data_IF_692279370162
#
_entry.id   IF_692279370162
#
_cell.length_a   1.000
_cell.length_b   1.000
_cell.length_c   1.000
_cell.angle_alpha   90.00
_cell.angle_beta   90.00
_cell.angle_gamma   90.00
#
_symmetry.space_group_name_H-M   'P 1'
#
loop_
_entity.id
_entity.type
_entity.pdbx_description
1 polymer ?
#
# COMPACT_ATOMS: atom_id res chain seq x y z
N UNK A 1 15.97 -11.98 -9.95
CA UNK A 1 15.59 -10.84 -9.24
C UNK A 1 16.02 -9.75 -10.07
N UNK A 2 14.60 -9.30 -10.29
CA UNK A 2 14.69 -7.96 -10.69
C UNK A 2 15.54 -6.92 -10.45
N UNK A 3 16.32 -6.36 -10.56
CA UNK A 3 17.67 -5.74 -10.28
C UNK A 3 17.05 -4.43 -9.72
N UNK A 4 17.10 -4.01 -8.44
CA UNK A 4 16.22 -2.69 -7.90
C UNK A 4 17.06 -1.79 -8.39
N UNK A 5 16.03 -0.53 -8.07
CA UNK A 5 16.25 0.89 -8.70
C UNK A 5 17.61 1.37 -7.94
N UNK A 6 18.49 2.29 -8.89
CA UNK A 6 19.71 2.32 -8.68
C UNK A 6 19.38 3.62 -7.90
N UNK A 7 19.69 4.11 -6.88
CA UNK A 7 19.17 5.48 -6.23
C UNK A 7 19.96 6.25 -7.41
N UNK A 8 20.55 6.82 -7.46
CA UNK A 8 21.16 7.42 -8.23
C UNK A 8 20.80 7.81 -10.06
N UNK A 9 19.85 6.99 -10.14
CA UNK A 9 18.47 7.60 -11.10
C UNK A 9 17.36 8.38 -10.20
N UNK A 10 17.31 8.28 -9.05
CA UNK A 10 16.01 9.32 -8.15
C UNK A 10 16.80 10.32 -8.07
N UNK A 11 18.12 10.54 -7.95
CA UNK A 11 18.79 12.04 -7.58
C UNK A 11 18.75 12.57 -8.78
N UNK A 12 18.82 12.17 -9.86
CA UNK A 12 19.28 12.40 -11.19
C UNK A 12 17.41 13.63 -11.77
N UNK A 13 16.46 12.61 -11.56
CA UNK A 13 15.16 12.39 -11.80
C UNK A 13 14.04 13.14 -11.07
N UNK A 14 14.43 13.37 -9.61
CA UNK A 14 13.71 14.06 -8.51
C UNK A 14 14.62 14.90 -8.03
N UNK A 15 14.75 16.07 -8.46
CA UNK A 15 15.36 17.72 -7.96
C UNK A 15 15.42 17.69 -6.70
N UNK A 16 13.72 17.64 -6.01
CA UNK A 16 13.83 17.68 -5.05
C UNK A 16 14.41 17.24 -3.80
N UNK A 17 14.75 15.67 -4.14
CA UNK A 17 15.50 14.69 -3.26
C UNK A 17 16.92 15.06 -3.35
N UNK A 18 17.36 15.32 -2.23
CA UNK A 18 18.67 15.85 -1.57
C UNK A 18 19.22 14.54 -1.01
N UNK A 19 21.00 14.53 -1.74
CA UNK A 19 21.32 13.36 -0.90
C UNK A 19 21.80 13.93 0.08
N UNK A 20 21.99 15.24 0.51
CA UNK A 20 22.37 15.56 1.93
C UNK A 20 20.91 14.94 3.20
N UNK A 21 19.76 15.33 2.63
CA UNK A 21 18.71 14.92 3.48
C UNK A 21 18.80 13.29 3.77
N UNK A 22 19.06 12.67 2.42
CA UNK A 22 18.64 11.04 2.74
C UNK A 22 19.92 10.43 3.52
N UNK A 23 21.00 11.64 3.62
CA UNK A 23 22.36 11.06 4.78
C UNK A 23 21.73 11.52 6.10
N UNK A 24 20.99 12.40 5.97
CA UNK A 24 20.69 12.82 7.77
C UNK A 24 19.71 11.80 8.01
N UNK A 25 18.71 11.56 7.27
CA UNK A 25 17.94 10.54 7.61
C UNK A 25 18.51 8.92 7.83
N UNK A 26 19.41 8.60 7.37
CA UNK A 26 20.60 7.18 7.38
C UNK A 26 21.28 7.80 8.46
N UNK A 27 21.83 8.72 9.12
CA UNK A 27 22.83 8.65 10.15
C UNK A 27 21.73 8.95 11.15
N UNK A 28 20.32 9.73 11.29
CA UNK A 28 19.68 9.44 12.34
C UNK A 28 18.79 7.73 12.54
N UNK A 29 18.81 7.22 11.53
CA UNK A 29 18.19 5.55 11.46
C UNK A 29 19.28 4.37 12.42
N UNK A 30 20.57 5.39 12.28
CA UNK A 30 21.42 4.53 12.89
C UNK A 30 21.68 4.80 14.06
N UNK A 31 20.83 5.77 15.08
CA UNK A 31 21.09 5.73 16.30
C UNK A 31 19.46 5.29 16.65
N UNK A 32 18.80 4.72 16.44
CA UNK A 32 17.79 3.72 16.84
C UNK A 32 17.71 2.58 16.95
N UNK A 33 18.14 1.91 17.79
CA UNK A 33 18.63 0.51 18.15
C UNK A 33 17.43 -0.40 17.97
N UNK A 34 16.37 -0.03 17.92
CA UNK A 34 14.99 -1.01 17.56
C UNK A 34 15.11 -1.00 16.43
N UNK A 35 15.94 -0.19 14.88
CA UNK A 35 15.58 -0.25 13.97
C UNK A 35 16.02 -1.67 13.03
N UNK A 36 16.03 -1.96 11.55
CA UNK A 36 16.53 -2.75 10.87
C UNK A 36 17.65 -1.89 10.59
N UNK A 37 18.79 -2.90 9.62
CA UNK A 37 19.03 -1.75 8.63
C UNK A 37 18.65 -1.15 7.65
N UNK A 38 18.56 0.39 7.45
CA UNK A 38 17.79 1.14 6.89
C UNK A 38 18.62 1.49 5.65
N UNK A 39 18.29 1.71 4.51
CA UNK A 39 18.85 1.55 2.49
C UNK A 39 18.70 2.78 2.37
N UNK A 40 19.78 3.26 1.45
CA UNK A 40 19.60 4.74 1.11
C UNK A 40 18.17 4.57 0.22
N UNK A 41 18.23 3.36 -0.51
CA UNK A 41 16.81 3.48 -1.14
C UNK A 41 15.37 3.82 -0.85
N UNK A 42 15.56 3.20 0.81
CA UNK A 42 14.16 3.32 2.10
C UNK A 42 14.13 4.84 2.12
N UNK A 43 15.10 5.46 2.22
CA UNK A 43 15.37 6.81 2.97
C UNK A 43 14.52 7.55 1.79
N UNK A 44 14.93 7.60 0.99
CA UNK A 44 14.77 8.17 -0.75
C UNK A 44 13.36 7.76 -0.19
N UNK A 45 12.48 6.36 -0.38
CA UNK A 45 10.92 6.66 -0.60
C UNK A 45 10.28 6.99 0.50
N UNK A 46 10.97 6.99 2.03
CA UNK A 46 10.27 7.87 3.04
C UNK A 46 10.41 9.05 2.39
N UNK A 47 11.37 10.08 2.07
CA UNK A 47 11.76 11.46 1.64
C UNK A 47 10.60 11.77 0.93
N UNK A 48 10.45 11.23 -0.12
CA UNK A 48 10.22 11.12 -1.33
C UNK A 48 7.97 11.24 -0.88
N UNK A 49 7.84 9.88 0.08
CA UNK A 49 6.61 10.20 0.47
C UNK A 49 5.84 11.34 1.29
N UNK A 50 6.88 11.98 2.26
CA UNK A 50 6.39 12.94 3.02
C UNK A 50 7.12 14.14 2.37
N UNK A 51 7.33 14.26 1.01
CA UNK A 51 7.13 15.44 0.26
C UNK A 51 8.55 16.32 0.93
N UNK A 52 9.58 15.21 1.33
CA UNK A 52 11.05 15.79 1.28
C UNK A 52 10.87 16.61 2.87
N UNK A 53 9.82 16.49 3.81
CA UNK A 53 10.32 16.61 4.57
C UNK A 53 10.97 15.61 5.97
N UNK A 54 12.29 15.91 6.73
CA UNK A 54 13.06 15.26 7.18
C UNK A 54 12.17 14.45 8.54
N UNK A 55 11.55 15.25 9.12
CA UNK A 55 10.88 14.97 10.40
C UNK A 55 9.38 13.92 10.04
N UNK A 56 8.65 14.45 9.10
CA UNK A 56 7.76 13.84 9.02
C UNK A 56 8.14 12.37 8.02
N UNK A 57 9.45 12.52 7.46
CA UNK A 57 10.37 10.94 6.62
C UNK A 57 10.26 10.15 8.19
N UNK A 58 11.36 10.37 9.27
CA UNK A 58 11.62 9.75 10.54
C UNK A 58 10.38 9.33 11.14
N UNK A 59 9.23 10.08 11.00
CA UNK A 59 7.65 9.02 11.71
C UNK A 59 7.64 8.18 10.99
N UNK A 60 7.59 8.23 9.43
CA UNK A 60 7.06 7.35 8.29
C UNK A 60 8.22 6.13 8.83
N UNK A 61 9.27 5.96 8.44
CA UNK A 61 10.22 5.10 8.49
C UNK A 61 10.09 4.38 10.12
N UNK A 62 9.21 4.54 11.18
CA UNK A 62 9.30 4.60 12.49
C UNK A 62 8.18 3.87 12.47
N UNK A 63 6.82 4.67 12.32
CA UNK A 63 5.75 3.42 12.02
C UNK A 63 5.66 2.72 10.96
N UNK A 64 6.31 2.44 9.78
CA UNK A 64 7.02 1.69 8.43
C UNK A 64 7.23 0.42 9.91
N UNK A 65 8.79 0.33 10.30
CA UNK A 65 9.20 -0.82 10.70
C UNK A 65 8.18 -1.47 11.97
N UNK A 66 7.76 -0.14 12.42
CA UNK A 66 7.59 -0.65 13.98
C UNK A 66 6.00 -1.31 13.79
N UNK A 67 4.97 -1.01 12.75
CA UNK A 67 3.33 -1.48 11.91
C UNK A 67 3.80 -3.01 11.26
N UNK A 68 4.99 -2.90 10.92
CA UNK A 68 5.50 -4.76 10.01
C UNK A 68 5.61 -4.96 11.23
N UNK A 69 6.44 -4.75 12.17
CA UNK A 69 6.47 -6.10 13.32
C UNK A 69 5.09 -6.32 14.42
N UNK A 70 4.06 -5.74 14.45
CA UNK A 70 3.20 -5.62 15.18
C UNK A 70 1.98 -6.04 14.13
N UNK A 71 2.20 -6.35 12.95
CA UNK A 71 1.23 -6.86 11.94
C UNK A 71 1.23 -8.06 10.81
N UNK A 72 1.82 -8.98 11.73
CA UNK A 72 3.02 -9.93 10.82
C UNK A 72 1.91 -10.94 9.91
N UNK A 73 0.45 -10.54 10.20
CA UNK A 73 -0.32 -10.91 9.31
C UNK A 73 -0.57 -10.08 8.33
N UNK A 74 -0.14 -9.45 8.05
CA UNK A 74 -0.14 -8.75 7.08
C UNK A 74 1.66 -8.41 6.05
N UNK A 75 2.55 -8.75 6.75
CA UNK A 75 3.53 -8.22 6.67
C UNK A 75 4.86 -9.18 6.80
N UNK A 76 3.96 -10.77 6.70
CA UNK A 76 5.13 -12.09 6.89
C UNK A 76 4.53 -13.08 5.70
N UNK A 77 4.91 -14.39 5.97
CA UNK A 77 4.52 -15.49 4.78
C UNK A 77 4.26 -14.88 3.60
N UNK A 78 5.09 -14.67 2.48
CA UNK A 78 4.97 -13.87 1.31
C UNK A 78 5.12 -15.18 0.56
N UNK A 79 5.74 -15.95 0.72
CA UNK A 79 5.68 -16.88 -0.32
C UNK A 79 4.42 -17.88 -0.45
N UNK A 80 3.99 -17.91 -1.76
CA UNK A 80 2.99 -18.83 -2.09
C UNK A 80 3.15 -20.11 -2.09
N UNK A 81 4.11 -20.63 -2.37
CA UNK A 81 4.41 -21.96 -2.32
C UNK A 81 4.21 -22.64 -0.61
N UNK A 82 4.24 -21.42 0.47
CA UNK A 82 4.30 -21.91 1.36
C UNK A 82 2.84 -21.71 2.25
N UNK A 83 1.92 -20.66 1.36
CA UNK A 83 0.94 -19.71 2.04
C UNK A 83 -0.05 -20.16 1.14
N UNK A 84 -0.88 -21.36 1.60
CA UNK A 84 -2.14 -21.12 0.68
C UNK A 84 -3.03 -20.06 0.77
N UNK A 85 -3.53 -19.61 1.75
CA UNK A 85 -4.30 -17.92 1.61
C UNK A 85 -4.05 -17.13 0.77
N UNK A 86 -2.09 -16.97 0.79
CA UNK A 86 -1.79 -15.97 -0.73
C UNK A 86 -1.79 -16.61 -1.52
N UNK A 87 -1.54 -17.74 -2.05
CA UNK A 87 -1.75 -18.43 -3.15
C UNK A 87 -3.11 -18.84 -4.06
N UNK A 88 -4.08 -18.69 -2.86
CA UNK A 88 -5.78 -18.92 -3.57
C UNK A 88 -5.61 -17.28 -3.93
N UNK A 89 -5.05 -16.30 -2.99
CA UNK A 89 -5.65 -15.04 -2.98
C UNK A 89 -5.30 -14.68 -4.61
N UNK A 90 -4.12 -14.63 -4.93
CA UNK A 90 -3.32 -14.77 -6.17
C UNK A 90 -4.31 -15.57 -7.33
N UNK A 91 -5.59 -15.93 -7.49
CA UNK A 91 -6.36 -16.69 -8.41
C UNK A 91 -7.59 -15.75 -8.26
N UNK A 92 -8.04 -14.52 -6.74
CA UNK A 92 -9.35 -13.86 -6.64
C UNK A 92 -9.14 -12.37 -6.96
N UNK A 93 -7.46 -11.72 -6.64
CA UNK A 93 -7.39 -10.11 -7.05
C UNK A 93 -6.56 -9.91 -8.20
N UNK A 94 -6.63 -9.15 -8.80
CA UNK A 94 -5.88 -8.24 -9.74
C UNK A 94 -5.06 -6.86 -8.86
N UNK A 95 -3.96 -7.19 -8.75
CA UNK A 95 -3.04 -5.81 -8.60
C UNK A 95 -2.32 -5.27 -9.55
N UNK A 96 -2.12 -4.28 -10.51
CA UNK A 96 -1.38 -4.11 -11.66
C UNK A 96 -0.96 -2.62 -11.86
N UNK A 97 0.04 -2.12 -12.38
CA UNK A 97 0.65 -0.90 -12.74
C UNK A 97 0.78 -0.82 -14.36
N UNK A 98 -0.93 0.20 -14.95
CA UNK A 98 -0.66 0.68 -16.28
C UNK A 98 0.76 1.28 -16.65
N UNK A 99 1.07 1.25 -18.20
CA UNK A 99 1.62 1.51 -18.41
C UNK A 99 0.96 3.14 -19.05
N UNK A 100 2.77 4.06 -18.75
CA UNK A 100 2.54 5.97 -18.47
C UNK A 100 1.94 6.31 -17.18
N UNK A 101 1.91 7.13 -17.18
CA UNK A 101 1.54 8.55 -16.17
C UNK A 101 0.42 9.30 -16.51
N UNK A 102 -0.24 9.52 -15.39
CA UNK A 102 -1.15 10.56 -15.51
C UNK A 102 -0.68 12.20 -16.11
N UNK A 103 -1.78 13.22 -16.17
CA UNK A 103 -0.83 14.44 -17.05
C UNK A 103 0.04 14.90 -15.32
N UNK A 104 -0.34 14.55 -14.63
CA UNK A 104 0.43 14.78 -13.76
C UNK A 104 1.76 14.56 -13.25
N UNK A 105 2.06 13.16 -14.24
CA UNK A 105 3.30 12.28 -13.84
C UNK A 105 2.87 11.51 -12.84
N UNK A 106 1.36 10.91 -12.16
CA UNK A 106 1.75 9.67 -11.27
C UNK A 106 1.31 8.68 -12.05
N UNK A 107 1.99 7.77 -11.49
CA UNK A 107 1.81 6.26 -11.75
C UNK A 107 0.40 5.17 -11.88
N UNK A 108 -0.32 4.60 -12.65
CA UNK A 108 -1.60 4.30 -12.15
C UNK A 108 -1.37 2.79 -11.77
N UNK A 109 -2.24 2.71 -10.76
CA UNK A 109 -2.65 1.11 -10.47
C UNK A 109 -4.04 0.72 -10.78
N UNK A 110 -4.23 -0.01 -11.21
CA UNK A 110 -5.43 -0.95 -11.31
C UNK A 110 -5.41 -2.34 -10.27
N UNK A 111 -6.64 -1.64 -9.78
CA UNK A 111 -7.18 -3.62 -8.68
C UNK A 111 -8.55 -3.28 -8.90
N UNK A 112 -8.89 -4.96 -9.12
CA UNK A 112 -10.23 -5.68 -9.46
C UNK A 112 -10.51 -6.80 -9.23
N UNK A 113 -11.34 -7.67 -8.41
CA UNK A 113 -11.88 -8.97 -8.59
C UNK A 113 -11.57 -9.54 -9.90
N UNK A 114 -11.10 -10.76 -9.86
CA UNK A 114 -10.85 -11.88 -11.05
C UNK A 114 -11.86 -12.83 -10.42
N UNK A 115 -11.82 -13.72 -9.54
CA UNK A 115 -12.93 -14.30 -8.98
C UNK A 115 -13.99 -13.55 -7.76
N UNK A 116 -15.08 -13.51 -8.54
CA UNK A 116 -15.96 -12.62 -7.80
C UNK A 116 -17.28 -13.24 -6.94
N UNK A 117 -16.49 -14.68 -6.40
CA UNK A 117 -16.99 -15.54 -5.84
C UNK A 117 -16.95 -15.53 -4.00
N UNK A 118 -17.61 -14.61 -3.20
CA UNK A 118 -17.82 -14.07 -1.80
C UNK A 118 -16.54 -15.17 -1.26
N UNK A 119 -16.61 -16.22 -1.06
CA UNK A 119 -16.72 -17.65 -0.41
C UNK A 119 -14.89 -17.87 -0.39
N UNK A 120 -14.44 -16.89 -1.80
CA UNK A 120 -12.78 -17.21 -1.85
C UNK A 120 -11.88 -15.96 -1.47
N UNK A 121 -12.80 -14.51 -0.73
CA UNK A 121 -12.74 -13.30 -1.33
C UNK A 121 -12.32 -12.96 0.14
N UNK A 122 -10.61 -12.99 0.33
CA UNK A 122 -9.57 -12.39 1.74
C UNK A 122 -9.60 -10.89 1.84
N UNK A 123 -10.17 -10.04 2.31
CA UNK A 123 -10.04 -8.63 1.91
C UNK A 123 -8.12 -8.54 2.92
N UNK A 124 -8.10 -9.13 3.90
CA UNK A 124 -7.43 -9.00 4.44
C UNK A 124 -5.93 -9.69 3.97
N UNK A 125 -5.46 -10.23 3.52
CA UNK A 125 -4.40 -11.05 2.20
C UNK A 125 -4.70 -10.52 1.03
N UNK A 126 -5.91 -9.54 0.04
CA UNK A 126 -5.83 -8.65 -0.67
C UNK A 126 -4.72 -7.24 -0.47
N UNK A 127 -5.10 -7.10 0.81
CA UNK A 127 -4.44 -5.93 1.36
C UNK A 127 -2.99 -6.22 1.80
N UNK A 128 -2.68 -7.35 1.68
CA UNK A 128 -1.03 -7.89 1.84
C UNK A 128 -0.72 -8.18 0.71
N UNK A 129 -1.47 -8.53 -0.43
CA UNK A 129 -1.13 -8.68 -1.36
C UNK A 129 -0.94 -6.93 -2.07
N UNK A 130 -1.52 -6.15 -1.99
CA UNK A 130 -1.27 -4.83 -2.21
C UNK A 130 -0.10 -4.39 -1.80
N UNK A 131 -0.01 -3.94 -0.58
CA UNK A 131 1.55 -4.18 -0.08
C UNK A 131 2.75 -4.67 -0.88
N UNK A 132 2.49 -5.65 -0.77
CA UNK A 132 3.59 -6.68 -1.99
C UNK A 132 4.01 -5.89 -3.28
N UNK A 133 3.03 -5.85 -3.86
CA UNK A 133 2.72 -5.34 -5.11
C UNK A 133 3.54 -3.77 -5.57
N UNK A 134 2.68 -2.89 -4.25
CA UNK A 134 3.31 -1.82 -3.87
C UNK A 134 4.69 -1.31 -3.46
N UNK A 135 5.26 -1.74 -2.82
CA UNK A 135 6.55 -2.46 -2.80
C UNK A 135 7.84 -2.66 -3.65
N UNK A 136 7.56 -3.79 -4.30
CA UNK A 136 7.97 -4.57 -5.32
C UNK A 136 8.18 -3.01 -6.35
N UNK A 137 7.52 -2.48 -7.00
CA UNK A 137 7.05 -1.47 -7.62
C UNK A 137 8.39 -0.43 -7.25
N UNK A 138 7.99 0.11 -6.08
CA UNK A 138 8.47 1.08 -5.57
C UNK A 138 10.09 0.92 -5.78
N UNK A 139 10.77 -0.43 -5.33
CA UNK A 139 12.39 -0.98 -5.43
C UNK A 139 12.49 -1.54 -6.21
N UNK A 140 11.84 -1.48 -7.79
CA UNK A 140 12.01 -1.76 -8.69
C UNK A 140 11.85 -0.83 -10.12
N UNK A 141 11.50 0.09 -9.73
CA UNK A 141 10.85 1.04 -10.62
C UNK A 141 11.32 2.52 -9.72
N UNK A 142 10.85 2.37 -8.73
CA UNK A 142 11.00 3.77 -8.12
C UNK A 142 9.98 4.51 -8.18
N UNK A 143 9.98 5.68 -7.46
CA UNK A 143 8.49 6.36 -7.05
C UNK A 143 8.17 7.44 -8.86
N UNK A 144 7.02 7.93 -8.79
CA UNK A 144 6.99 8.82 -9.64
C UNK A 144 6.02 10.11 -9.05
N UNK A 145 6.14 11.37 -9.67
CA UNK A 145 5.24 11.86 -9.24
C UNK A 145 4.10 11.84 -7.73
N UNK A 146 3.73 10.54 -8.17
CA UNK A 146 2.32 10.36 -6.67
C UNK A 146 1.93 8.79 -7.77
N UNK A 147 1.10 8.30 -6.95
CA UNK A 147 0.33 7.25 -7.14
C UNK A 147 -1.15 7.07 -7.20
N UNK A 148 -1.62 7.19 -8.41
CA UNK A 148 -3.64 6.63 -8.32
C UNK A 148 -3.79 5.77 -8.29
N UNK A 149 -4.78 5.07 -7.84
CA UNK A 149 -5.07 3.97 -7.54
C UNK A 149 -6.90 3.70 -8.21
N UNK A 150 -6.74 3.05 -9.31
CA UNK A 150 -7.98 2.80 -9.98
C UNK A 150 -8.78 1.39 -8.96
N UNK A 151 -9.95 1.51 -8.58
CA UNK A 151 -10.40 0.10 -8.04
C UNK A 151 -11.47 -0.12 -8.26
N UNK A 152 -11.73 -1.34 -9.31
CA UNK A 152 -12.73 -1.80 -10.36
C UNK A 152 -13.56 -2.24 -9.70
N UNK A 153 -14.82 -2.14 -8.84
CA UNK A 153 -15.99 -2.66 -8.18
C UNK A 153 -16.73 -4.16 -8.91
N UNK A 154 -16.17 -4.11 -10.31
CA UNK A 154 -17.19 -4.72 -11.19
C UNK A 154 -17.51 -6.52 -10.46
N UNK A 155 -18.71 -6.65 -10.35
CA UNK A 155 -18.61 -8.17 -9.69
C UNK A 155 -18.57 -7.95 -8.13
N UNK A 156 -18.49 -7.41 -7.61
CA UNK A 156 -18.82 -7.06 -6.40
C UNK A 156 -20.02 -6.90 -6.00
N UNK A 157 -20.34 -8.15 -4.66
CA UNK A 157 -21.53 -7.96 -4.52
C UNK A 157 -21.25 -7.61 -2.52
N UNK A 158 -22.62 -7.59 -1.99
CA UNK A 158 -22.60 -7.24 -0.73
C UNK A 158 -21.98 -8.03 0.31
N UNK A 159 -21.77 -9.67 -0.16
CA UNK A 159 -20.91 -10.54 0.54
C UNK A 159 -19.50 -10.11 0.75
N UNK A 160 -19.16 -9.45 0.06
CA UNK A 160 -17.51 -9.13 -0.05
C UNK A 160 -17.54 -8.26 1.36
N UNK A 161 -18.38 -6.89 1.32
CA UNK A 161 -18.87 -6.47 2.55
C UNK A 161 -18.47 -7.09 3.56
N UNK A 162 -19.38 -7.73 3.59
CA UNK A 162 -19.36 -8.94 5.08
C UNK A 162 -18.38 -9.77 5.69
N UNK A 163 -17.34 -9.85 4.37
CA UNK A 163 -16.25 -10.80 4.91
C UNK A 163 -14.72 -9.45 5.16
N UNK A 164 -14.97 -8.49 5.36
CA UNK A 164 -14.26 -7.06 6.17
C UNK A 164 -14.17 -6.78 7.26
N UNK A 165 -13.07 -7.34 7.80
CA UNK A 165 -12.67 -7.25 9.83
C UNK A 165 -12.93 -5.46 9.89
N UNK A 166 -13.41 -5.25 10.27
CA UNK A 166 -13.22 -3.43 10.72
C UNK A 166 -11.92 -3.00 11.63
N UNK A 167 -11.50 -4.10 12.20
CA UNK A 167 -10.17 -3.42 12.97
C UNK A 167 -9.08 -3.80 12.34
N UNK A 168 -9.15 -5.23 11.76
CA UNK A 168 -8.37 -5.12 10.23
C UNK A 168 -8.09 -4.07 8.90
N UNK A 169 -9.08 -3.77 8.82
CA UNK A 169 -9.23 -2.73 7.81
C UNK A 169 -8.69 -1.39 8.71
N UNK A 170 -8.87 -1.09 10.04
CA UNK A 170 -8.55 0.35 10.80
C UNK A 170 -6.85 -0.06 10.58
N UNK A 171 -6.17 -1.11 11.35
CA UNK A 171 -4.59 -1.42 10.82
C UNK A 171 -4.27 -0.88 9.63
N UNK A 172 -4.70 -1.24 8.59
CA UNK A 172 -4.31 -1.50 7.22
C UNK A 172 -4.33 0.01 7.04
N UNK A 173 -5.59 1.12 7.14
CA UNK A 173 -5.60 2.86 6.83
C UNK A 173 -4.93 3.02 8.02
N UNK A 174 -4.01 2.64 8.95
CA UNK A 174 -3.00 3.32 10.03
C UNK A 174 -2.15 3.34 9.09
N UNK A 175 -1.64 2.29 8.40
CA UNK A 175 -0.61 1.82 7.79
C UNK A 175 -0.41 2.65 6.37
N UNK A 176 -1.34 2.79 5.95
CA UNK A 176 -1.55 3.11 4.56
C UNK A 176 -1.48 5.09 4.72
N UNK A 177 -1.97 5.81 5.63
CA UNK A 177 -2.01 6.90 6.08
C UNK A 177 -1.18 7.75 6.34
N UNK A 178 -0.01 6.64 7.45
CA UNK A 178 1.01 7.56 8.08
C UNK A 178 2.85 6.06 8.19
N UNK A 179 2.66 5.23 7.18
CA UNK A 179 3.74 4.62 7.36
C UNK A 179 3.96 3.84 6.41
N UNK A 180 3.50 3.25 5.01
CA UNK A 180 3.31 2.89 3.72
C UNK A 180 4.54 4.16 3.17
N UNK A 181 5.67 4.06 2.23
CA UNK A 181 6.49 5.22 1.94
C UNK A 181 6.15 5.42 0.66
N UNK A 182 4.43 5.77 -0.04
CA UNK A 182 4.62 5.72 -1.14
C UNK A 182 3.38 7.37 -1.27
N UNK A 183 3.52 8.41 -2.15
CA UNK A 183 2.60 9.07 -2.26
C UNK A 183 1.49 8.81 -2.80
N UNK A 184 0.26 8.63 -2.21
CA UNK A 184 -0.98 8.24 -2.92
C UNK A 184 -1.63 9.70 -3.37
N UNK A 185 -1.70 9.70 -4.79
CA UNK A 185 -2.63 10.75 -4.98
C UNK A 185 -4.36 11.18 -5.02
N UNK A 186 -4.52 9.86 -5.52
CA UNK A 186 -5.84 9.39 -5.66
C UNK A 186 -6.38 8.30 -5.65
N UNK A 187 -7.84 7.80 -5.22
CA UNK A 187 -8.53 6.63 -5.49
C UNK A 187 -9.92 6.66 -5.89
N UNK A 188 -9.81 6.07 -7.26
CA UNK A 188 -10.83 6.08 -8.26
C UNK A 188 -11.57 4.85 -7.95
N UNK A 189 -12.95 4.70 -7.57
CA UNK A 189 -13.78 3.79 -7.88
C UNK A 189 -14.78 3.73 -9.06
N UNK A 190 -14.67 2.86 -9.98
CA UNK A 190 -15.34 2.84 -11.62
C UNK A 190 -16.59 1.31 -11.21
N UNK A 191 -17.23 1.55 -11.72
CA UNK A 191 -18.10 0.21 -12.06
C UNK A 191 -18.62 0.02 -10.47
N UNK A 192 -19.23 1.04 -9.98
CA UNK A 192 -19.50 1.02 -8.87
C UNK A 192 -20.74 0.57 -8.12
N UNK A 193 -20.96 0.40 -7.02
CA UNK A 193 -22.03 -0.83 -6.66
C UNK A 193 -23.46 -0.35 -5.88
N UNK A 194 -24.62 -0.35 -5.90
CA UNK A 194 -25.63 0.06 -5.14
C UNK A 194 -25.67 0.38 -3.72
N UNK A 195 -24.46 -0.35 -2.86
CA UNK A 195 -24.05 -0.25 -1.56
C UNK A 195 -23.25 0.41 -1.54
N UNK A 196 -22.51 1.26 -2.39
CA UNK A 196 -21.59 2.10 -2.26
C UNK A 196 -21.14 3.20 -1.31
N UNK A 197 -22.60 3.83 -0.81
CA UNK A 197 -22.86 4.85 -0.11
C UNK A 197 -22.53 4.14 1.65
N UNK A 198 -23.26 3.15 1.87
CA UNK A 198 -23.18 2.09 3.26
C UNK A 198 -21.59 1.67 3.25
N UNK A 199 -21.27 1.33 1.93
CA UNK A 199 -19.77 1.43 2.38
C UNK A 199 -18.87 2.31 2.76
N UNK A 200 -18.49 3.32 1.68
CA UNK A 200 -18.11 4.68 2.54
C UNK A 200 -18.47 5.28 3.75
N UNK A 201 -19.77 4.74 4.08
CA UNK A 201 -20.03 5.61 6.07
C UNK A 201 -19.55 4.58 6.68
N UNK A 202 -19.13 3.04 6.27
CA UNK A 202 -18.65 2.62 7.29
C UNK A 202 -17.19 2.27 7.43
N UNK A 203 -16.26 2.83 6.17
CA UNK A 203 -14.73 3.00 6.36
C UNK A 203 -14.38 4.04 6.79
N UNK A 204 -15.17 5.16 6.75
CA UNK A 204 -15.17 6.84 6.85
C UNK A 204 -14.65 6.93 8.67
N UNK A 205 -14.87 6.36 9.59
CA UNK A 205 -14.28 6.18 10.67
C UNK A 205 -12.91 6.04 10.91
N UNK A 206 -12.45 5.02 10.02
CA UNK A 206 -10.89 4.84 9.55
C UNK A 206 -10.21 5.56 8.69
N UNK A 207 -10.72 6.46 8.32
CA UNK A 207 -10.06 6.89 6.80
C UNK A 207 -10.06 9.19 7.44
N UNK A 208 -8.85 9.42 7.33
CA UNK A 208 -8.56 11.42 8.20
C UNK A 208 -9.17 11.89 6.59
N UNK A 209 -9.27 12.83 7.00
CA UNK A 209 -9.93 13.93 6.11
C UNK A 209 -8.79 14.25 4.68
N UNK A 210 -7.97 14.02 4.39
CA UNK A 210 -6.64 13.74 3.80
C UNK A 210 -7.00 12.95 2.58
N UNK A 211 -7.08 11.85 3.72
CA UNK A 211 -7.51 10.35 2.64
C UNK A 211 -8.85 10.61 1.88
N UNK A 212 -9.94 10.82 2.81
CA UNK A 212 -11.09 10.76 2.12
C UNK A 212 -11.23 12.01 1.33
N UNK A 213 -10.70 12.66 0.92
CA UNK A 213 -10.76 14.10 -0.05
C UNK A 213 -9.80 13.45 -1.40
N UNK A 214 -9.28 12.63 -1.13
CA UNK A 214 -8.17 12.06 -2.43
C UNK A 214 -9.56 10.78 -3.16
N UNK A 215 -10.37 10.39 -2.38
CA UNK A 215 -11.62 9.67 -3.14
C UNK A 215 -12.28 10.04 -3.91
N UNK A 216 -12.46 9.29 -5.33
CA UNK A 216 -13.39 10.18 -6.13
C UNK A 216 -14.13 8.73 -6.92
N UNK A 217 -15.43 9.14 -6.63
CA UNK A 217 -16.25 7.76 -7.38
C UNK A 217 -16.91 8.02 -8.29
N UNK A 218 -16.83 7.29 -9.83
CA UNK A 218 -17.33 7.47 -11.11
C UNK A 218 -18.60 6.87 -11.38
N UNK A 219 -19.60 6.88 -11.72
CA UNK A 219 -20.61 6.56 -12.16
C UNK A 219 -20.42 6.15 -13.97
N UNK A 220 -19.35 6.78 -14.52
CA UNK A 220 -19.21 6.36 -15.81
C UNK A 220 -17.67 6.13 -15.82
N UNK A 221 -17.35 5.35 -16.97
CA UNK A 221 -15.39 5.66 -17.24
C UNK A 221 -15.56 6.75 -18.09
N UNK A 222 -16.25 7.12 -18.62
CA UNK A 222 -15.74 8.80 -19.40
C UNK A 222 -14.98 9.60 -18.43
N UNK A 223 -15.72 9.96 -17.02
CA UNK A 223 -15.48 10.96 -15.60
C UNK A 223 -14.19 10.34 -15.44
N UNK A 224 -13.65 8.52 -15.44
CA UNK A 224 -12.74 8.51 -14.74
C UNK A 224 -11.54 8.90 -15.90
N UNK A 225 -11.59 9.32 -17.65
CA UNK A 225 -10.50 9.53 -18.08
C UNK A 225 -10.37 11.46 -18.23
N UNK A 226 -10.89 11.61 -17.51
CA UNK A 226 -10.42 13.22 -17.21
C UNK A 226 -9.18 12.95 -16.46
N UNK A 227 -8.96 12.09 -15.55
CA UNK A 227 -7.68 11.87 -14.24
C UNK A 227 -6.47 11.60 -14.88
N UNK A 228 -7.00 9.77 -15.34
CA UNK A 228 -6.26 8.45 -15.81
C UNK A 228 -6.28 8.83 -17.53
N UNK A 229 -5.37 8.45 -18.51
CA UNK A 229 -5.34 8.55 -19.84
C UNK A 229 -5.62 7.18 -20.11
N UNK A 230 -6.81 7.41 -21.26
CA UNK A 230 -7.49 6.36 -21.33
C UNK A 230 -6.51 5.45 -22.04
N UNK A 231 -5.65 5.64 -22.97
CA UNK A 231 -4.94 4.52 -23.68
C UNK A 231 -3.82 3.83 -22.80
N UNK A 232 -4.00 4.38 -21.74
CA UNK A 232 -2.90 3.77 -20.33
C UNK A 232 -3.92 2.67 -19.82
N UNK A 233 -5.23 2.71 -19.81
CA UNK A 233 -6.00 1.39 -19.47
C UNK A 233 -6.01 0.16 -20.44
N UNK A 234 -5.96 -0.78 -19.77
CA UNK A 234 -6.73 -2.28 -20.55
C UNK A 234 -8.12 -2.15 -21.15
N UNK A 235 -7.50 -3.03 -22.44
CA UNK A 235 -8.55 -2.77 -23.79
C UNK A 235 -10.04 -3.28 -23.34
N UNK A 236 -10.31 -3.86 -22.34
CA UNK A 236 -11.89 -3.94 -21.37
C UNK A 236 -12.42 -2.27 -21.04
N UNK A 237 -11.20 -1.46 -21.07
CA UNK A 237 -11.83 -0.03 -20.88
C UNK A 237 -11.68 0.50 -21.72
N UNK A 238 -11.38 0.08 -22.99
CA UNK A 238 -11.22 0.62 -24.43
C UNK A 238 -10.52 1.50 -24.52
N UNK A 239 -9.06 1.28 -23.72
CA UNK A 239 -7.36 1.49 -23.65
C UNK A 239 -6.53 0.97 -24.72
N UNK A 240 -5.35 0.61 -24.56
CA UNK A 240 -4.45 0.51 -25.04
C UNK A 240 -3.40 -0.78 -24.35
N UNK A 241 -3.60 -0.43 -23.31
CA UNK A 241 -2.80 -1.91 -22.51
C UNK A 241 -3.23 -3.04 -22.85
N UNK A 242 -2.17 -4.02 -22.12
CA UNK A 242 -3.10 -5.25 -22.71
C UNK A 242 -4.27 -5.80 -21.74
N UNK A 243 -4.67 -6.61 -22.23
CA UNK A 243 -5.90 -7.47 -21.57
C UNK A 243 -5.99 -7.51 -20.41
N UNK A 244 -7.33 -7.38 -18.85
CA UNK A 244 -6.72 -7.68 -17.84
C UNK A 244 -6.58 -9.07 -18.02
N UNK A 245 -6.95 -10.01 -18.27
CA UNK A 245 -6.45 -11.45 -18.13
C UNK A 245 -4.83 -12.43 -18.23
N UNK A 246 -4.03 -10.97 -19.02
CA UNK A 246 -2.78 -10.91 -19.43
C UNK A 246 -2.10 -10.34 -18.13
N UNK A 247 -2.53 -9.12 -18.04
CA UNK A 247 -2.03 -8.78 -16.84
C UNK A 247 -2.50 -9.58 -15.34
N UNK A 248 -2.99 -9.93 -15.11
CA UNK A 248 -3.50 -11.05 -14.24
C UNK A 248 -2.82 -12.28 -14.39
N UNK A 249 -2.07 -12.88 -15.64
CA UNK A 249 -1.00 -14.09 -14.97
C UNK A 249 0.08 -13.41 -15.01
N UNK A 250 0.18 -12.32 -15.60
CA UNK A 250 1.95 -11.47 -14.91
C UNK A 250 1.99 -11.34 -13.92
N UNK A 251 0.87 -10.72 -13.42
CA UNK A 251 0.89 -10.26 -11.77
C UNK A 251 1.20 -11.61 -11.03
N UNK A 252 0.43 -12.59 -11.25
CA UNK A 252 0.62 -13.85 -10.53
C UNK A 252 2.39 -14.85 -10.85
N UNK A 253 3.02 -14.23 -12.31
CA UNK A 253 4.16 -14.50 -12.52
C UNK A 253 5.44 -13.55 -11.82
N UNK A 254 5.00 -12.63 -11.54
CA UNK A 254 5.82 -11.66 -10.82
C UNK A 254 5.94 -11.75 -9.35
N UNK A 255 4.89 -12.41 -8.99
CA UNK A 255 4.85 -12.43 -7.16
C UNK A 255 5.95 -13.73 -6.90
N UNK A 256 5.77 -14.78 -8.04
CA UNK A 256 6.94 -15.93 -7.92
C UNK A 256 8.65 -15.68 -8.00
N UNK A 257 8.62 -14.58 -9.53
CA UNK A 257 9.91 -14.33 -9.74
C UNK A 257 10.50 -13.39 -8.91
N UNK A 258 10.28 -12.89 -7.87
CA UNK A 258 10.23 -12.02 -6.85
C UNK A 258 10.05 -12.40 -5.48
N UNK A 259 10.51 -13.73 -5.19
CA UNK A 259 10.28 -14.35 -3.65
C UNK A 259 11.73 -13.88 -2.69
N UNK A 260 12.58 -13.83 -3.35
CA UNK A 260 13.87 -13.06 -2.58
C UNK A 260 13.76 -12.12 -2.10
N UNK A 261 13.10 -11.33 -2.84
CA UNK A 261 12.60 -9.46 -2.53
C UNK A 261 11.68 -9.59 -1.68
N UNK A 262 10.54 -10.41 -1.68
CA UNK A 262 9.79 -10.78 -0.05
C UNK A 262 10.38 -11.20 0.34
N UNK A 263 11.15 -11.98 0.49
CA UNK A 263 11.63 -12.43 2.02
C UNK A 263 13.24 -11.53 2.64
N UNK A 264 13.67 -10.70 1.76
CA UNK A 264 14.19 -9.20 2.26
C UNK A 264 12.70 -8.59 2.86
N UNK A 265 11.80 -8.05 2.36
CA UNK A 265 10.48 -7.38 2.62
C UNK A 265 10.20 -7.59 4.23
N UNK A 266 10.37 -8.98 4.40
CA UNK A 266 10.01 -9.43 5.65
C UNK A 266 10.63 -9.30 6.62
N UNK A 267 12.07 -9.29 6.55
CA UNK A 267 13.16 -8.78 7.41
C UNK A 267 12.85 -7.41 7.98
N UNK A 268 11.95 -6.48 7.34
CA UNK A 268 12.21 -5.15 7.90
C UNK A 268 10.98 -4.68 9.00
N UNK A 269 11.54 -5.15 9.91
CA UNK A 269 11.16 -5.39 11.06
C UNK A 269 11.75 -4.74 12.30
N UNK A 270 11.04 -4.37 13.63
CA UNK A 270 11.62 -3.56 14.51
C UNK A 270 12.03 -4.81 15.45
N UNK A 271 13.05 -4.35 16.73
CA UNK A 271 13.24 -5.28 18.10
C UNK A 271 12.88 -4.35 18.97
N UNK A 272 11.59 -4.70 19.14
CA UNK A 272 11.21 -3.87 20.19
C UNK A 272 11.87 -3.66 21.85
N UNK A 273 12.61 -4.21 22.03
CA UNK A 273 13.19 -4.69 22.72
C UNK A 273 14.22 -4.04 23.44
N UNK A 274 15.08 -3.45 21.98
CA UNK A 274 16.21 -2.12 21.94
C UNK A 274 15.67 -1.07 22.11
N UNK A 275 14.49 -0.71 21.86
CA UNK A 275 13.63 0.13 21.75
C UNK A 275 14.16 1.50 23.24
N UNK A 276 14.44 2.32 22.88
CA UNK A 276 14.60 3.50 24.06
C UNK A 276 13.24 4.05 24.56
N UNK A 277 12.69 4.44 25.49
CA UNK A 277 11.52 4.72 25.44
C UNK A 277 10.61 3.55 25.49
N UNK A 278 8.84 4.07 25.70
CA UNK A 278 7.92 2.95 26.00
C UNK A 278 7.72 2.22 24.36
N UNK A 279 7.62 1.06 24.67
CA UNK A 279 7.67 0.04 23.60
C UNK A 279 6.16 0.45 22.89
N UNK A 280 5.77 -0.02 21.87
CA UNK A 280 4.82 0.03 21.19
C UNK A 280 4.02 -1.03 21.17
N UNK A 281 2.69 -1.19 20.90
CA UNK A 281 2.47 -2.61 21.05
C UNK A 281 0.86 -2.07 20.08
N UNK A 282 0.27 -3.24 19.79
CA UNK A 282 -1.06 -3.07 18.37
C UNK A 282 -2.37 -1.99 19.35
N UNK A 283 -2.24 -2.28 21.12
CA UNK A 283 -3.49 -0.96 21.59
C UNK A 283 -3.08 0.49 21.23
N UNK A 284 -1.71 0.91 21.36
CA UNK A 284 -1.37 2.18 21.36
C UNK A 284 -0.97 2.76 20.43
N UNK A 285 -0.60 1.76 18.69
CA UNK A 285 -0.30 2.30 17.80
C UNK A 285 -1.54 2.52 16.58
N UNK A 286 -2.40 2.10 17.53
CA UNK A 286 -4.04 1.49 16.29
C UNK A 286 -5.12 2.27 16.88
N UNK A 287 -5.33 3.25 18.21
CA UNK A 287 -6.19 3.42 19.40
C UNK A 287 -6.77 2.56 19.60
N UNK A 288 -6.98 0.93 19.94
CA UNK A 288 -8.09 0.14 20.60
C UNK A 288 -8.48 0.35 21.48
N UNK A 289 -7.69 0.83 22.65
CA UNK A 289 -8.13 1.15 23.99
C UNK A 289 -9.47 2.08 23.77
N UNK A 290 -10.39 1.56 23.71
CA UNK A 290 -11.48 1.98 24.28
C UNK A 290 -11.40 3.10 25.96
N UNK A 291 -12.17 4.38 25.61
CA UNK A 291 -12.43 4.88 27.19
C UNK A 291 -12.95 3.64 27.78
N UNK A 292 -12.23 2.60 28.62
CA UNK A 292 -12.34 2.37 29.49
C UNK A 292 -11.49 3.39 31.13
N UNK A 293 -12.04 4.08 31.51
CA UNK A 293 -11.44 4.92 32.46
C UNK A 293 -11.54 3.59 33.77
N UNK A 294 -10.34 3.19 34.14
CA UNK A 294 -10.13 2.21 35.15
C UNK A 294 -11.09 2.85 36.69
N UNK A 295 -12.32 2.38 36.92
CA UNK A 295 -12.84 3.02 37.90
C UNK A 295 -11.59 2.17 39.22
N UNK A 296 -10.88 3.61 39.64
CA UNK A 296 -10.14 2.96 40.83
C UNK A 296 -11.73 3.28 41.77
N UNK A 297 -11.76 1.88 42.38
CA UNK A 297 -12.34 1.95 43.45
C UNK A 297 -12.00 2.44 45.11
N UNK A 298 -12.26 2.59 45.59
CA UNK A 298 -11.60 3.21 46.90
C UNK A 298 -12.18 2.18 48.00
#
# INVERSE_FOLDING_TARGET
MNKLIDVNKLYKEDTELKKDDVEMLLKWSEQQRHFPKVTELQAALALHSCFYSIESAKNCLENYFTIRTLCPDYFSSFDPSKNDLLKQQMNVSLLTFLPGTTKNGDSIALTRLMDTNPDVYNPQVGSKMFDMLMMLRMYTVGPTNGIVVVMDMKGSVFMHVTKMNLGEFKKFMVYLQTAMPIRLKQVHFINTVPFMDKLMSMLKPFINKDMFDKIIIHTNNENLYKYVPREAMPVEYGGKADSVDILFEECKKSIYDNLEFYEMLESQVVDENKRVGPRKNVDNMFGFDGTFKKLEVD
#
